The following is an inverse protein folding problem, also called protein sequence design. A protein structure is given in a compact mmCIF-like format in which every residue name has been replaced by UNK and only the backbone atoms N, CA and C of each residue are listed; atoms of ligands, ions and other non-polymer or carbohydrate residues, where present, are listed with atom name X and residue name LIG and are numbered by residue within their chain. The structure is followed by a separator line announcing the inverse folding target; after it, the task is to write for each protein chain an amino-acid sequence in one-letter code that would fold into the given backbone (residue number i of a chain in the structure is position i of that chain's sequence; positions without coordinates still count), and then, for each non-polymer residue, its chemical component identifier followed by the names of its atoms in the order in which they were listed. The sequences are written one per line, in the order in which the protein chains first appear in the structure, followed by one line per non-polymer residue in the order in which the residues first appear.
data_IF_089524389869
#
_entry.id   IF_089524389869
#
_cell.length_a   1.000
_cell.length_b   1.000
_cell.length_c   1.000
_cell.angle_alpha   90.00
_cell.angle_beta   90.00
_cell.angle_gamma   90.00
#
_symmetry.space_group_name_H-M   'P 1'
#
loop_
_entity.id
_entity.type
_entity.pdbx_description
1 polymer ?
#
# COMPACT_ATOMS: atom_id res chain seq x y z
N UNK A 1 -2.57 -6.56 -23.92
CA UNK A 1 -2.84 -7.85 -23.48
C UNK A 1 -2.47 -8.26 -21.47
N UNK A 2 -1.24 -8.01 -21.51
CA UNK A 2 -0.09 -8.04 -20.46
C UNK A 2 -0.38 -6.87 -19.50
N UNK A 3 0.22 -5.71 -20.20
CA UNK A 3 0.46 -4.59 -20.07
C UNK A 3 -0.76 -4.20 -19.33
N UNK A 4 -1.90 -4.59 -20.41
CA UNK A 4 -3.32 -3.82 -19.94
C UNK A 4 -3.73 -4.68 -18.47
N UNK A 5 -3.86 -5.77 -18.51
CA UNK A 5 -3.70 -6.44 -16.90
C UNK A 5 -3.23 -5.82 -15.83
N UNK A 6 -1.78 -5.87 -16.28
CA UNK A 6 -1.04 -4.96 -15.10
C UNK A 6 -1.60 -3.26 -14.42
N UNK A 7 -2.18 -2.66 -15.58
CA UNK A 7 -3.16 -1.58 -15.30
C UNK A 7 -4.51 -1.69 -14.69
N UNK A 8 -4.91 -2.96 -14.92
CA UNK A 8 -6.35 -2.91 -14.16
C UNK A 8 -6.72 -3.76 -12.69
N UNK A 9 -5.20 -4.11 -12.93
CA UNK A 9 -5.13 -4.44 -11.04
C UNK A 9 -4.45 -3.21 -10.89
N UNK A 10 -3.73 -2.59 -10.85
CA UNK A 10 -3.35 -1.50 -10.37
C UNK A 10 -4.32 -0.39 -10.41
N UNK A 11 -5.24 0.17 -11.21
CA UNK A 11 -6.71 0.75 -10.90
C UNK A 11 -7.18 0.46 -9.93
N UNK A 12 -7.68 -1.29 -9.60
CA UNK A 12 -8.44 -2.09 -9.26
C UNK A 12 -7.90 -1.60 -7.50
N UNK A 13 -6.53 -2.11 -7.16
CA UNK A 13 -6.17 -1.43 -5.71
C UNK A 13 -5.72 -0.29 -5.34
N UNK A 14 -5.74 0.81 -6.20
CA UNK A 14 -5.99 2.25 -6.19
C UNK A 14 -7.18 2.70 -5.64
N UNK A 15 -8.03 1.75 -6.10
CA UNK A 15 -9.37 2.59 -5.66
C UNK A 15 -9.59 1.51 -4.27
N UNK A 16 -9.42 0.64 -3.69
CA UNK A 16 -9.36 -0.41 -2.59
C UNK A 16 -8.55 0.62 -1.73
N UNK A 17 -7.62 0.81 -2.03
CA UNK A 17 -6.19 2.40 -1.15
C UNK A 17 -7.18 2.58 -0.67
N UNK A 18 -7.85 3.46 -1.67
CA UNK A 18 -8.76 4.89 -1.49
C UNK A 18 -9.74 4.78 -0.11
N UNK A 19 -10.47 4.03 -0.50
CA UNK A 19 -11.43 3.41 0.66
C UNK A 19 -11.44 2.96 1.77
N UNK A 20 -10.58 2.27 1.94
CA UNK A 20 -9.75 2.24 3.56
C UNK A 20 -9.28 2.99 3.87
N UNK A 21 -8.39 4.35 3.33
CA UNK A 21 -8.26 5.55 3.81
C UNK A 21 -9.44 6.21 4.29
N UNK A 22 -10.66 6.48 3.46
CA UNK A 22 -12.14 6.96 3.47
C UNK A 22 -12.61 6.36 4.90
N UNK A 23 -12.26 4.84 5.01
CA UNK A 23 -12.66 4.37 6.28
C UNK A 23 -12.29 4.40 7.63
N UNK A 24 -10.65 4.52 7.70
CA UNK A 24 -9.70 4.60 8.77
C UNK A 24 -9.79 6.14 9.34
N UNK A 25 -9.54 7.29 8.05
CA UNK A 25 -8.83 8.71 8.60
C UNK A 25 -10.18 9.80 8.01
N UNK A 26 -10.83 10.30 8.79
CA UNK A 26 -10.39 11.09 9.78
C UNK A 26 -10.91 9.70 11.24
N UNK A 27 -12.33 9.69 11.23
CA UNK A 27 -13.48 8.76 12.12
C UNK A 27 -12.50 7.34 12.83
N UNK A 28 -11.56 6.79 12.13
CA UNK A 28 -11.58 4.96 12.31
C UNK A 28 -9.95 5.34 13.11
N UNK A 29 -9.47 6.80 13.49
CA UNK A 29 -8.20 6.73 14.68
C UNK A 29 -8.62 6.35 16.03
N UNK A 30 -7.93 5.61 16.75
CA UNK A 30 -7.88 5.48 18.13
C UNK A 30 -7.94 7.15 19.26
N UNK A 31 -7.13 7.93 18.29
CA UNK A 31 -7.01 9.37 18.76
C UNK A 31 -7.48 10.24 17.74
N UNK A 32 -8.19 10.78 18.00
CA UNK A 32 -8.97 12.00 17.17
C UNK A 32 -8.76 13.29 17.26
N UNK A 33 -8.69 13.98 16.08
CA UNK A 33 -8.61 15.55 16.31
C UNK A 33 -9.05 15.91 17.41
N UNK A 34 -8.84 17.10 18.68
CA UNK A 34 -7.33 17.71 18.52
C UNK A 34 -5.95 16.55 19.21
N UNK A 35 -5.84 15.63 19.69
CA UNK A 35 -5.66 15.41 20.68
C UNK A 35 -4.34 13.95 19.48
N UNK A 36 -4.32 13.79 19.23
CA UNK A 36 -3.01 13.40 17.78
C UNK A 36 -2.39 14.25 16.84
N UNK A 37 -1.85 14.33 17.86
CA UNK A 37 -0.40 15.34 17.10
C UNK A 37 0.49 14.99 15.55
N UNK A 38 0.21 13.81 15.42
CA UNK A 38 0.36 13.24 14.12
C UNK A 38 -0.53 13.64 12.82
N UNK A 39 -1.88 13.71 13.36
CA UNK A 39 -3.12 14.00 12.53
C UNK A 39 -3.00 15.58 12.20
N UNK A 40 -2.88 15.81 13.71
CA UNK A 40 -3.15 17.41 13.64
C UNK A 40 -1.75 18.24 12.83
N UNK A 41 -0.42 17.63 12.63
CA UNK A 41 0.58 18.16 12.09
C UNK A 41 0.14 18.11 10.53
N UNK A 42 -0.40 16.78 9.72
CA UNK A 42 -1.29 16.67 8.54
C UNK A 42 -2.24 17.57 8.09
N UNK A 43 -3.12 18.21 9.05
CA UNK A 43 -4.42 18.53 8.96
C UNK A 43 -4.30 20.05 8.95
N UNK A 44 -2.83 20.69 10.06
CA UNK A 44 -2.47 21.92 10.12
C UNK A 44 -1.49 22.56 8.88
N UNK A 45 -1.24 21.26 7.94
CA UNK A 45 0.08 21.59 7.04
C UNK A 45 1.27 22.29 7.44
N UNK A 46 1.47 21.84 9.23
CA UNK A 46 2.67 21.93 9.11
C UNK A 46 3.90 21.14 8.69
N UNK A 47 3.58 19.56 8.85
CA UNK A 47 4.94 18.55 8.18
C UNK A 47 3.35 17.45 8.00
N UNK A 48 4.19 17.12 6.82
CA UNK A 48 3.67 15.36 5.93
C UNK A 48 2.28 15.53 5.33
N UNK A 49 2.01 14.70 4.52
CA UNK A 49 0.58 14.84 3.82
C UNK A 49 -0.42 13.51 4.38
N UNK A 50 -1.68 13.66 3.67
CA UNK A 50 -2.40 12.95 4.22
C UNK A 50 -2.05 10.91 3.83
N UNK A 51 -1.34 11.02 2.89
CA UNK A 51 -0.37 9.93 2.05
C UNK A 51 0.42 9.43 3.39
N UNK A 52 1.20 10.47 3.59
CA UNK A 52 2.14 9.80 5.09
C UNK A 52 1.28 9.25 5.97
N UNK A 53 0.53 9.93 6.46
CA UNK A 53 -0.91 9.43 7.64
C UNK A 53 -1.29 8.16 7.48
N UNK A 54 -1.84 8.01 5.86
CA UNK A 54 -2.76 6.84 5.38
C UNK A 54 -1.25 5.54 5.66
N UNK A 55 -0.07 5.33 5.12
CA UNK A 55 1.10 4.80 4.68
C UNK A 55 1.54 4.26 6.50
N UNK A 56 1.15 5.18 7.40
CA UNK A 56 1.79 4.66 8.59
C UNK A 56 0.50 3.93 9.09
N UNK A 57 -0.83 4.39 9.04
CA UNK A 57 -1.60 4.14 10.33
C UNK A 57 -3.28 3.11 9.11
N UNK A 58 -3.28 2.65 8.12
CA UNK A 58 -3.87 2.32 7.12
C UNK A 58 -2.65 0.97 6.44
N UNK A 59 -2.20 1.33 5.09
CA UNK A 59 -1.27 0.72 4.50
C UNK A 59 -0.71 1.10 3.80
N UNK A 60 0.51 0.65 3.41
CA UNK A 60 1.16 1.59 2.56
C UNK A 60 0.75 1.19 0.79
N UNK A 61 -0.21 0.28 0.57
CA UNK A 61 -0.98 0.24 -0.57
C UNK A 61 0.27 -0.42 -1.87
N UNK A 62 -0.20 -0.53 -3.19
CA UNK A 62 0.60 -0.83 -4.28
C UNK A 62 1.75 -0.20 -4.58
N UNK A 63 3.06 -1.17 -4.79
CA UNK A 63 3.93 -0.91 -5.25
C UNK A 63 4.56 -0.93 -6.21
N UNK A 64 4.68 0.28 -6.77
CA UNK A 64 5.07 0.42 -8.73
C UNK A 64 6.74 0.40 -9.35
N UNK A 65 6.78 0.00 -9.85
CA UNK A 65 8.65 -0.31 -10.32
C UNK A 65 8.36 0.35 -12.11
N UNK A 66 8.34 1.63 -12.25
CA UNK A 66 8.97 2.25 -13.25
C UNK A 66 6.92 2.37 -13.75
N UNK A 67 6.24 2.62 -12.83
CA UNK A 67 4.39 2.79 -13.10
C UNK A 67 3.97 0.95 -13.62
N UNK A 68 4.83 -0.06 -13.55
CA UNK A 68 4.27 -1.18 -13.57
C UNK A 68 4.45 -2.01 -12.30
N UNK A 69 3.76 -3.59 -12.19
CA UNK A 69 3.89 -4.06 -11.33
C UNK A 69 5.25 -4.80 -10.66
N UNK A 70 5.93 -5.35 -9.90
CA UNK A 70 6.92 -6.00 -9.91
C UNK A 70 7.24 -6.96 -10.90
N UNK A 71 8.34 -7.35 -11.49
CA UNK A 71 8.73 -8.19 -12.57
C UNK A 71 8.73 -9.26 -12.20
N UNK A 72 8.14 -10.27 -13.17
CA UNK A 72 8.78 -12.04 -12.75
C UNK A 72 9.88 -12.14 -12.97
N UNK A 73 10.26 -12.86 -12.11
CA UNK A 73 11.65 -13.75 -12.53
C UNK A 73 11.37 -15.13 -13.57
N UNK A 74 12.39 -15.64 -14.44
CA UNK A 74 12.43 -16.74 -15.83
C UNK A 74 11.61 -17.94 -15.32
N UNK A 75 11.65 -17.85 -13.55
CA UNK A 75 10.92 -19.27 -13.14
C UNK A 75 9.55 -19.19 -12.61
N UNK A 76 8.81 -17.56 -13.35
CA UNK A 76 7.52 -17.30 -12.81
C UNK A 76 6.97 -16.64 -11.57
N UNK A 77 7.83 -16.28 -10.88
CA UNK A 77 7.91 -15.98 -9.87
C UNK A 77 8.35 -14.63 -9.01
N UNK A 78 7.48 -13.98 -8.45
CA UNK A 78 7.96 -12.63 -8.12
C UNK A 78 9.05 -12.52 -7.33
N UNK A 79 9.06 -13.08 -6.17
CA UNK A 79 10.07 -13.90 -4.85
C UNK A 79 10.18 -15.28 -5.22
N UNK A 80 11.65 -15.60 -4.48
CA UNK A 80 11.66 -17.32 -4.34
C UNK A 80 11.18 -17.68 -3.21
N UNK A 81 10.69 -16.70 -2.51
CA UNK A 81 9.61 -17.13 -1.41
C UNK A 81 7.91 -17.57 -1.66
N UNK A 82 7.41 -17.32 -3.11
CA UNK A 82 6.38 -17.26 -3.39
C UNK A 82 6.38 -18.42 -4.23
N UNK A 83 4.99 -18.89 -4.33
CA UNK A 83 4.41 -20.09 -5.69
C UNK A 83 5.01 -19.64 -6.85
N UNK A 84 5.01 -20.35 -7.92
CA UNK A 84 5.10 -20.15 -9.49
C UNK A 84 3.92 -19.83 -9.70
N UNK A 85 3.99 -18.41 -10.39
CA UNK A 85 2.36 -18.38 -11.55
C UNK A 85 1.31 -17.71 -10.40
N UNK A 86 1.71 -17.55 -8.79
CA UNK A 86 1.08 -16.77 -7.86
C UNK A 86 0.36 -15.74 -8.25
N UNK A 87 -1.04 -15.38 -8.63
CA UNK A 87 -1.63 -14.49 -8.47
C UNK A 87 -2.46 -13.65 -7.72
N UNK A 88 -2.19 -13.70 -6.34
CA UNK A 88 -1.92 -12.92 -5.51
C UNK A 88 -1.78 -11.46 -5.20
N UNK A 89 -2.43 -10.24 -4.96
CA UNK A 89 -1.88 -9.46 -5.27
C UNK A 89 -1.06 -9.17 -4.44
N UNK A 90 -1.03 -9.20 -3.29
CA UNK A 90 0.78 -9.81 -2.33
C UNK A 90 1.79 -9.69 -3.24
N UNK A 91 1.38 -10.91 -4.15
CA UNK A 91 2.70 -11.54 -5.09
C UNK A 91 3.33 -10.16 -5.85
N UNK A 92 2.60 -9.44 -6.07
CA UNK A 92 2.19 -8.64 -7.14
C UNK A 92 2.81 -7.22 -6.68
N UNK A 93 3.13 -6.96 -5.35
CA UNK A 93 3.63 -5.64 -5.11
C UNK A 93 2.56 -5.13 -3.88
N UNK A 94 1.60 -5.34 -3.80
CA UNK A 94 0.36 -5.00 -3.29
C UNK A 94 0.56 -4.98 -1.55
N UNK A 95 1.09 -4.27 -0.58
CA UNK A 95 1.26 -4.28 0.58
C UNK A 95 -0.14 -3.68 1.61
N UNK A 96 -0.25 -5.28 2.08
CA UNK A 96 -1.64 -4.34 2.72
C UNK A 96 -1.26 -3.96 4.28
N UNK A 97 -0.04 -4.28 4.87
CA UNK A 97 0.25 -3.80 5.89
C UNK A 97 0.98 -1.98 6.23
N UNK A 98 1.24 -1.73 7.33
CA UNK A 98 1.50 -1.02 7.79
C UNK A 98 2.77 -0.26 8.55
N UNK A 99 3.06 1.18 8.28
CA UNK A 99 4.33 1.16 9.25
C UNK A 99 3.99 1.27 10.70
N UNK A 100 3.24 1.31 11.12
CA UNK A 100 2.59 1.54 12.72
C UNK A 100 2.44 0.05 13.40
N UNK A 101 2.63 -1.20 12.24
CA UNK A 101 2.86 -2.53 12.66
C UNK A 101 4.03 -3.35 12.44
N UNK A 102 4.39 -2.46 11.30
CA UNK A 102 5.64 -3.31 10.44
C UNK A 102 5.15 -3.57 9.39
N UNK A 103 6.12 -4.27 8.59
CA UNK A 103 5.73 -4.78 7.20
C UNK A 103 6.73 -6.04 7.37
N UNK A 104 6.08 -7.32 6.72
CA UNK A 104 6.74 -8.47 6.47
C UNK A 104 7.67 -8.14 5.62
N UNK A 105 9.15 -9.53 5.76
CA UNK A 105 10.01 -9.23 5.04
C UNK A 105 10.02 -9.77 3.39
N UNK A 106 8.99 -10.11 3.10
CA UNK A 106 9.10 -10.24 1.48
C UNK A 106 7.94 -9.10 1.26
N UNK A 107 7.22 -8.08 1.61
CA UNK A 107 6.81 -6.93 1.60
C UNK A 107 7.87 -5.79 1.49
N UNK A 108 8.49 -6.20 2.69
CA UNK A 108 9.66 -5.24 2.88
C UNK A 108 10.18 -5.08 1.49
N UNK A 109 11.17 -6.14 0.55
CA UNK A 109 12.03 -5.94 -0.19
C UNK A 109 11.29 -5.62 -1.80
N UNK A 110 9.99 -5.11 -1.82
CA UNK A 110 9.29 -4.49 -2.50
C UNK A 110 9.36 -3.31 -2.91
#
# INVERSE_FOLDING_TARGET
RAQEYEGTVIGKNSENWSDLINMCIPVGLKLTFPRNCFASMVTTGAKGSKVNQSQVSCCLGQQELEGRLPPLMCTYRSLPCFAPCDTATRTRGYISDRFLSGIRPQEFFF
#
